data_IF_034911897233
#
_entry.id   IF_034911897233
#
_cell.length_a   1.000
_cell.length_b   1.000
_cell.length_c   1.000
_cell.angle_alpha   90.00
_cell.angle_beta   90.00
_cell.angle_gamma   90.00
#
_symmetry.space_group_name_H-M   'P 1'
#
loop_
_entity.id
_entity.type
_entity.pdbx_description
1 polymer ?
#
# COMPACT_ATOMS: atom_id res chain seq x y z
N UNK A 1 -68.43 -2.29 4.57
CA UNK A 1 -67.23 -3.72 4.81
C UNK A 1 -66.31 -3.65 3.29
N UNK A 2 -66.44 -3.30 2.60
CA UNK A 2 -65.59 -2.69 0.95
C UNK A 2 -64.33 -1.87 1.32
N UNK A 3 -64.88 -0.94 2.13
CA UNK A 3 -64.25 0.41 1.89
C UNK A 3 -63.35 0.05 3.38
N UNK A 4 -63.34 -0.81 4.82
CA UNK A 4 -63.11 -0.77 5.81
C UNK A 4 -61.82 -1.87 5.04
N UNK A 5 -61.74 -2.98 3.89
CA UNK A 5 -61.01 -3.89 3.47
C UNK A 5 -59.95 -3.32 2.49
N UNK A 6 -60.64 -1.79 2.33
CA UNK A 6 -59.50 -1.66 0.88
C UNK A 6 -58.01 -0.58 1.89
N UNK A 7 -59.33 -0.33 3.02
CA UNK A 7 -57.93 0.52 3.35
C UNK A 7 -57.25 -0.71 4.52
N UNK A 8 -57.91 -1.39 4.93
CA UNK A 8 -56.80 -2.18 5.51
C UNK A 8 -55.44 -2.71 4.69
N UNK A 9 -56.07 -3.36 3.60
CA UNK A 9 -55.03 -3.87 2.82
C UNK A 9 -53.81 -2.29 1.96
N UNK A 10 -54.35 -1.22 2.07
CA UNK A 10 -53.77 -0.17 1.77
C UNK A 10 -53.06 0.44 3.28
N UNK A 11 -53.06 0.10 3.97
CA UNK A 11 -52.28 0.20 5.48
C UNK A 11 -51.13 -1.37 5.48
N UNK A 12 -51.74 -2.81 5.24
CA UNK A 12 -50.66 -3.66 5.06
C UNK A 12 -49.68 -3.11 4.21
N UNK A 13 -50.06 -3.19 3.14
CA UNK A 13 -48.92 -3.00 2.15
C UNK A 13 -48.35 -1.43 2.22
N UNK A 14 -48.78 -0.26 3.02
CA UNK A 14 -47.70 0.72 3.26
C UNK A 14 -47.06 0.33 4.94
N UNK A 15 -47.52 -0.61 5.37
CA UNK A 15 -46.26 -1.68 6.38
C UNK A 15 -45.35 -2.28 5.61
N UNK A 16 -45.24 -2.30 4.47
CA UNK A 16 -44.38 -3.61 3.76
C UNK A 16 -43.38 -2.18 2.91
N UNK A 17 -43.22 -1.13 3.23
CA UNK A 17 -42.39 -0.37 2.68
C UNK A 17 -41.15 0.61 3.60
N UNK A 18 -40.23 -0.14 3.43
CA UNK A 18 -38.90 0.61 3.36
C UNK A 18 -38.02 -0.20 4.35
N UNK A 19 -37.58 -1.31 3.77
CA UNK A 19 -36.05 -1.71 4.39
C UNK A 19 -34.67 -0.82 3.96
N UNK A 20 -34.33 0.06 4.72
CA UNK A 20 -33.22 0.34 4.03
C UNK A 20 -32.23 -0.43 4.19
N UNK A 21 -32.04 -0.48 2.74
CA UNK A 21 -30.60 -1.83 2.71
C UNK A 21 -29.21 -1.04 3.19
N UNK A 22 -28.58 -1.52 3.87
CA UNK A 22 -27.52 -1.43 5.13
C UNK A 22 -26.47 -1.34 3.24
N UNK A 23 -25.92 0.06 3.47
CA UNK A 23 -24.97 0.07 2.25
C UNK A 23 -23.64 0.05 2.84
N UNK A 24 -22.88 -0.68 2.28
CA UNK A 24 -21.30 -1.01 2.53
C UNK A 24 -19.89 -0.23 2.06
N UNK A 25 -19.76 0.20 2.28
CA UNK A 25 -18.23 0.85 0.81
C UNK A 25 -17.43 -0.22 0.74
N UNK A 26 -17.42 0.15 -0.73
CA UNK A 26 -16.42 -0.53 -1.12
C UNK A 26 -15.13 -0.93 -0.78
N UNK A 27 -13.62 -2.09 -0.91
CA UNK A 27 -12.49 -1.80 -0.34
C UNK A 27 -11.64 -1.74 -1.95
N UNK A 28 -11.03 -1.19 -2.52
CA UNK A 28 -10.95 -0.44 -3.75
C UNK A 28 -9.03 -0.98 -3.73
N UNK A 29 -8.19 -1.41 -4.73
CA UNK A 29 -6.99 -1.62 -4.75
C UNK A 29 -6.54 -1.71 -5.97
N UNK A 30 -5.75 -0.51 -6.81
CA UNK A 30 -5.38 -0.26 -7.86
C UNK A 30 -4.42 -0.96 -8.21
N UNK A 31 -3.66 -1.85 -8.82
CA UNK A 31 -2.43 -2.44 -9.37
C UNK A 31 -2.37 -2.66 -10.57
N UNK A 32 -1.06 -3.24 -11.37
CA UNK A 32 -0.81 -3.49 -12.31
C UNK A 32 -0.21 -5.32 -12.34
N UNK A 33 -0.84 -5.83 -13.62
CA UNK A 33 -0.24 -7.43 -13.63
C UNK A 33 1.14 -7.26 -13.03
N UNK A 34 1.95 -7.10 -13.99
CA UNK A 34 3.25 -7.04 -13.55
C UNK A 34 3.57 -5.53 -13.07
N UNK A 35 4.95 -5.56 -12.15
CA UNK A 35 5.78 -4.69 -11.35
C UNK A 35 5.61 -3.06 -12.88
N UNK A 36 5.41 -1.78 -12.60
CA UNK A 36 5.27 -0.29 -13.34
C UNK A 36 6.32 -0.09 -13.61
N UNK A 37 6.51 -0.52 -15.01
CA UNK A 37 7.66 0.37 -15.68
C UNK A 37 7.24 1.11 -17.09
N UNK A 38 7.86 2.40 -16.58
CA UNK A 38 7.29 3.81 -17.69
C UNK A 38 7.89 2.84 -19.54
N UNK A 39 6.89 3.15 -20.02
CA UNK A 39 7.17 2.41 -21.75
C UNK A 39 6.75 1.28 -22.06
N UNK A 40 6.44 0.22 -20.85
CA UNK A 40 6.35 -1.06 -20.64
C UNK A 40 4.75 -1.17 -20.70
N UNK A 41 4.12 -2.08 -21.62
CA UNK A 41 2.94 -2.80 -22.02
C UNK A 41 2.77 -3.35 -20.46
N UNK A 42 1.30 -3.28 -19.81
CA UNK A 42 0.69 -4.04 -18.85
C UNK A 42 -0.51 -3.91 -18.94
N UNK A 43 -1.10 -3.97 -17.53
CA UNK A 43 -2.61 -4.37 -17.64
C UNK A 43 -2.90 -3.50 -16.39
N UNK A 44 -3.63 -2.43 -16.07
CA UNK A 44 -4.28 -2.11 -15.02
C UNK A 44 -5.52 -2.50 -14.49
N UNK A 45 -5.15 -2.77 -13.32
CA UNK A 45 -6.46 -3.54 -12.93
C UNK A 45 -7.17 -2.40 -11.49
N UNK A 46 -8.23 -2.79 -11.23
CA UNK A 46 -9.21 -2.02 -10.40
C UNK A 46 -10.02 -2.92 -9.66
N UNK A 47 -9.40 -3.67 -8.78
CA UNK A 47 -9.96 -4.87 -7.65
C UNK A 47 -11.08 -3.95 -6.72
N UNK A 48 -12.18 -4.66 -6.85
CA UNK A 48 -13.42 -3.74 -5.68
C UNK A 48 -13.43 -4.78 -4.89
N UNK A 49 -13.78 -5.01 -3.62
CA UNK A 49 -14.54 -5.93 -2.54
C UNK A 49 -14.82 -5.15 -1.19
N UNK A 50 -15.54 -6.52 -0.68
CA UNK A 50 -16.07 -5.97 0.80
C UNK A 50 -17.73 -4.87 0.16
N UNK A 51 -17.95 -4.57 -0.45
CA UNK A 51 -19.76 -3.65 -0.75
C UNK A 51 -20.50 -4.27 -0.60
N UNK A 52 -21.79 -3.93 -0.18
CA UNK A 52 -23.15 -4.34 -0.44
C UNK A 52 -23.92 -2.77 -0.42
N UNK A 53 -24.97 -2.21 -1.46
CA UNK A 53 -25.86 -3.29 -2.28
C UNK A 53 -24.92 -3.56 -3.46
N UNK A 54 -25.52 -4.76 -4.51
CA UNK A 54 -24.45 -4.78 -5.69
C UNK A 54 -24.35 -3.79 -6.75
N UNK A 55 -25.10 -2.95 -6.98
CA UNK A 55 -25.01 -2.11 -7.96
C UNK A 55 -23.97 -0.88 -7.87
N UNK A 56 -22.60 -0.83 -8.27
CA UNK A 56 -21.66 -0.46 -8.68
C UNK A 56 -21.04 0.22 -9.94
N UNK A 57 -20.62 1.44 -10.36
CA UNK A 57 -20.36 1.68 -11.26
C UNK A 57 -18.21 1.90 -11.37
N UNK A 58 -18.03 1.57 -11.89
CA UNK A 58 -16.00 1.44 -12.20
C UNK A 58 -15.61 1.74 -13.26
N UNK A 59 -15.07 2.50 -13.43
CA UNK A 59 -14.32 3.95 -14.59
C UNK A 59 -12.82 3.44 -14.32
N UNK A 60 -11.93 2.99 -15.74
CA UNK A 60 -10.62 3.02 -15.55
C UNK A 60 -10.66 4.61 -16.47
N UNK A 61 -10.00 5.34 -16.29
CA UNK A 61 -9.48 6.91 -16.72
C UNK A 61 -7.88 6.72 -16.67
N UNK A 62 -7.72 7.44 -17.71
CA UNK A 62 -6.32 7.93 -18.55
C UNK A 62 -6.29 9.45 -18.59
N UNK A 63 -6.12 10.53 -17.59
CA UNK A 63 -6.47 12.10 -17.41
C UNK A 63 -7.39 12.24 -17.51
N UNK A 64 -8.23 11.61 -16.52
CA UNK A 64 -9.90 12.21 -16.14
C UNK A 64 -10.76 11.59 -17.59
N UNK A 65 -10.16 10.81 -18.40
CA UNK A 65 -10.50 10.06 -19.79
C UNK A 65 -11.10 8.60 -19.78
N UNK A 66 -12.21 8.17 -19.87
CA UNK A 66 -12.22 6.85 -20.16
C UNK A 66 -11.54 6.02 -20.91
N UNK A 67 -11.04 5.06 -20.00
CA UNK A 67 -10.07 4.14 -21.22
C UNK A 67 -11.06 2.69 -21.95
N UNK A 68 -10.78 2.92 -23.28
CA UNK A 68 -11.40 2.15 -24.30
C UNK A 68 -10.86 0.75 -24.04
N UNK A 69 -11.66 -0.35 -24.01
CA UNK A 69 -11.34 -1.72 -24.14
C UNK A 69 -11.14 -2.03 -22.88
N UNK A 70 -11.98 -1.71 -21.97
CA UNK A 70 -12.26 -1.93 -20.52
C UNK A 70 -12.50 -3.28 -20.29
N UNK A 71 -12.55 -3.95 -19.58
CA UNK A 71 -12.73 -5.48 -19.37
C UNK A 71 -13.65 -5.46 -17.68
N UNK A 72 -15.04 -6.05 -17.61
CA UNK A 72 -15.42 -6.11 -16.04
C UNK A 72 -15.48 -7.49 -16.09
N UNK A 73 -15.15 -8.54 -14.88
CA UNK A 73 -15.54 -9.82 -14.16
C UNK A 73 -16.92 -9.50 -14.17
N UNK A 74 -17.43 -10.82 -13.48
CA UNK A 74 -18.49 -11.11 -13.38
C UNK A 74 -19.07 -10.35 -11.88
N UNK A 75 -19.93 -10.56 -11.06
CA UNK A 75 -20.28 -10.24 -10.21
C UNK A 75 -19.82 -11.27 -9.20
N UNK A 76 -19.44 -11.50 -8.25
CA UNK A 76 -18.95 -12.42 -7.02
C UNK A 76 -19.34 -12.45 -5.42
N UNK A 77 -19.52 -13.10 -4.74
CA UNK A 77 -19.52 -12.62 -3.36
C UNK A 77 -18.22 -13.60 -2.57
N UNK A 78 -17.88 -12.52 -1.10
CA UNK A 78 -17.17 -13.76 -0.45
C UNK A 78 -18.66 -14.40 0.59
N UNK A 79 -17.37 -15.02 1.87
CA UNK A 79 -18.52 -16.03 2.37
C UNK A 79 -19.28 -14.81 3.76
N UNK A 80 -19.01 -13.83 3.64
CA UNK A 80 -19.63 -13.12 4.48
C UNK A 80 -21.03 -12.17 3.59
N UNK A 81 -20.80 -12.21 2.59
CA UNK A 81 -22.11 -12.20 1.38
C UNK A 81 -21.56 -11.07 0.95
N UNK A 82 -20.55 -10.14 1.02
CA UNK A 82 -20.47 -9.01 0.64
C UNK A 82 -19.91 -9.20 -0.96
N UNK A 83 -20.04 -8.16 -2.19
CA UNK A 83 -19.81 -8.69 -3.34
C UNK A 83 -18.36 -8.18 -3.84
N UNK A 84 -17.47 -8.89 -4.49
CA UNK A 84 -16.45 -8.30 -5.21
C UNK A 84 -16.72 -8.22 -7.04
N UNK A 85 -15.81 -7.59 -7.55
CA UNK A 85 -15.42 -7.62 -9.02
C UNK A 85 -14.09 -6.87 -9.68
N UNK A 86 -13.43 -7.33 -10.35
CA UNK A 86 -12.51 -6.43 -10.72
C UNK A 86 -12.44 -5.87 -12.41
N UNK A 87 -12.54 -4.93 -12.70
CA UNK A 87 -12.28 -4.33 -13.64
C UNK A 87 -10.80 -3.83 -14.36
N UNK A 88 -10.80 -4.10 -15.56
CA UNK A 88 -9.08 -3.95 -16.28
C UNK A 88 -8.82 -3.66 -17.38
N UNK A 89 -7.67 -2.77 -17.83
CA UNK A 89 -7.31 -2.59 -19.07
C UNK A 89 -5.95 -2.37 -19.85
N UNK A 90 -5.79 -3.64 -21.12
CA UNK A 90 -4.17 -2.94 -21.46
C UNK A 90 -3.98 -1.45 -21.15
N UNK A 91 -2.51 -1.47 -20.62
CA UNK A 91 -2.14 -0.21 -21.19
C UNK A 91 -0.36 0.38 -21.01
N UNK A 92 0.07 1.16 -21.67
CA UNK A 92 1.62 1.68 -21.30
C UNK A 92 1.60 2.71 -20.48
N UNK A 93 2.37 2.82 -19.24
CA UNK A 93 2.45 4.33 -18.38
C UNK A 93 3.25 4.57 -19.18
N UNK A 94 3.25 6.20 -18.85
CA UNK A 94 3.85 7.41 -18.84
C UNK A 94 4.00 7.56 -17.77
N UNK A 95 4.64 8.62 -18.13
CA UNK A 95 5.48 9.66 -16.90
C UNK A 95 4.48 10.89 -16.72
N UNK A 96 4.08 11.23 -17.61
CA UNK A 96 3.13 12.54 -17.52
C UNK A 96 1.59 12.04 -17.55
N UNK A 97 1.09 10.66 -18.07
CA UNK A 97 -0.46 10.38 -17.34
C UNK A 97 -0.71 9.91 -16.11
N UNK A 98 -1.61 10.16 -15.81
CA UNK A 98 -2.07 10.01 -14.76
C UNK A 98 -3.76 8.74 -14.69
N UNK A 99 -3.16 7.71 -14.19
CA UNK A 99 -4.35 5.86 -14.46
C UNK A 99 -4.92 6.81 -12.82
N UNK A 100 -6.42 6.41 -12.98
CA UNK A 100 -7.22 6.40 -12.07
C UNK A 100 -7.97 5.27 -12.11
N UNK A 101 -9.03 4.69 -11.06
CA UNK A 101 -9.73 3.98 -10.82
C UNK A 101 -11.14 5.13 -10.15
N UNK A 102 -11.97 5.08 -10.60
CA UNK A 102 -13.07 5.79 -10.21
C UNK A 102 -14.34 4.74 -9.81
N UNK A 103 -14.37 5.00 -8.51
CA UNK A 103 -15.89 3.94 -8.30
C UNK A 103 -16.70 4.67 -7.59
N UNK A 104 -18.24 4.48 -8.44
CA UNK A 104 -19.29 4.47 -7.39
C UNK A 104 -20.39 3.80 -6.72
N UNK A 105 -20.52 3.82 -5.71
CA UNK A 105 -21.17 3.12 -5.11
C UNK A 105 -22.15 3.87 -3.93
N UNK A 106 -23.44 3.41 -4.64
CA UNK A 106 -24.63 3.92 -3.03
C UNK A 106 -24.79 5.35 -3.27
N UNK A 107 -24.50 6.07 -4.77
CA UNK A 107 -24.32 7.62 -4.52
C UNK A 107 -23.25 8.62 -4.31
N UNK A 108 -21.82 7.57 -3.92
CA UNK A 108 -20.75 7.80 -3.16
C UNK A 108 -19.32 8.18 -4.23
N UNK A 109 -19.08 8.86 -5.10
CA UNK A 109 -17.91 8.96 -6.21
C UNK A 109 -16.47 8.78 -5.04
N UNK A 110 -15.75 7.66 -5.16
CA UNK A 110 -14.70 7.88 -4.93
C UNK A 110 -13.47 7.49 -6.06
N UNK A 111 -12.68 7.89 -6.23
CA UNK A 111 -11.46 7.95 -7.23
C UNK A 111 -10.00 7.53 -5.89
N UNK A 112 -9.33 6.59 -6.79
CA UNK A 112 -8.03 5.88 -6.42
C UNK A 112 -7.01 6.15 -7.83
N UNK A 113 -5.90 6.75 -7.19
CA UNK A 113 -4.64 6.74 -8.32
C UNK A 113 -3.82 5.75 -8.15
N UNK A 114 -3.68 5.27 -9.48
CA UNK A 114 -2.70 4.25 -9.65
C UNK A 114 -1.43 4.80 -9.70
N UNK A 115 -0.53 4.88 -8.42
CA UNK A 115 1.10 4.92 -8.27
C UNK A 115 1.63 4.18 -8.42
N UNK A 116 2.97 4.16 -9.51
CA UNK A 116 4.05 3.12 -9.42
C UNK A 116 4.69 3.20 -7.95
N UNK A 117 4.56 1.79 -7.89
CA UNK A 117 5.75 1.41 -6.60
C UNK A 117 7.14 1.56 -6.67
N UNK A 118 7.53 3.26 -7.09
CA UNK A 118 8.80 3.92 -6.66
C UNK A 118 8.96 3.68 -4.98
N UNK A 119 9.43 2.58 -5.06
CA UNK A 119 10.22 2.96 -3.47
C UNK A 119 11.01 3.74 -3.69
N UNK A 120 10.65 5.07 -2.92
CA UNK A 120 11.42 6.07 -2.50
C UNK A 120 11.86 5.58 -1.43
N UNK A 121 13.62 4.94 -1.58
CA UNK A 121 14.22 4.83 -0.53
C UNK A 121 14.70 6.24 -0.45
N UNK A 122 14.05 7.07 0.81
CA UNK A 122 14.46 8.30 1.19
C UNK A 122 15.94 7.96 1.98
N UNK A 123 16.71 7.97 1.81
CA UNK A 123 18.44 8.22 2.47
C UNK A 123 18.57 9.47 3.28
N UNK A 124 18.86 9.47 4.61
CA UNK A 124 19.23 10.15 5.33
C UNK A 124 20.80 10.07 6.05
N UNK A 125 21.62 11.42 5.79
CA UNK A 125 23.01 11.04 6.37
C UNK A 125 22.58 11.47 7.63
N UNK A 126 23.30 11.27 8.41
CA UNK A 126 23.85 11.10 9.55
C UNK A 126 25.01 11.09 9.85
N UNK A 127 25.33 12.27 10.56
CA UNK A 127 26.97 12.44 10.78
C UNK A 127 27.05 12.43 12.67
N UNK A 128 28.25 11.38 12.59
CA UNK A 128 28.40 11.11 13.61
C UNK A 128 30.22 11.60 14.17
N UNK A 129 30.04 12.03 15.35
CA UNK A 129 31.34 12.66 15.49
C UNK A 129 32.11 11.69 15.94
N UNK A 130 32.94 10.97 15.71
CA UNK A 130 34.44 10.07 17.02
C UNK A 130 35.62 11.18 17.28
N UNK A 131 35.30 11.30 18.47
CA UNK A 131 36.79 11.88 19.01
C UNK A 131 37.44 10.53 19.71
N UNK A 132 39.06 10.50 19.36
CA UNK A 132 39.55 9.48 19.88
C UNK A 132 40.57 10.13 20.90
N UNK A 133 40.30 9.18 21.88
CA UNK A 133 41.41 9.85 23.11
C UNK A 133 42.44 8.54 23.07
N UNK A 134 43.79 8.68 23.69
CA UNK A 134 44.58 7.87 23.96
C UNK A 134 45.32 8.11 25.11
N UNK A 135 45.15 7.56 26.25
CA UNK A 135 45.84 7.78 27.63
C UNK A 135 44.88 8.89 28.09
N UNK A 136 44.02 9.43 27.70
CA UNK A 136 43.27 10.20 28.30
C UNK A 136 43.91 11.85 27.28
N UNK A 137 44.41 12.00 26.58
CA UNK A 137 44.45 13.18 25.74
C UNK A 137 44.26 12.97 24.67
N UNK A 138 42.73 14.07 24.02
CA UNK A 138 42.53 14.34 22.69
C UNK A 138 43.27 14.29 21.68
N UNK A 139 43.17 13.22 20.53
CA UNK A 139 44.00 12.72 19.31
C UNK A 139 43.64 13.62 18.48
N UNK A 140 42.50 13.21 17.59
CA UNK A 140 41.76 13.46 16.82
C UNK A 140 40.41 13.36 16.67
N UNK A 141 39.46 13.69 15.51
CA UNK A 141 37.97 13.86 15.79
C UNK A 141 37.86 13.71 13.90
N UNK A 142 37.31 12.23 14.25
CA UNK A 142 36.79 12.08 12.65
C UNK A 142 35.23 12.00 12.49
N UNK A 143 35.15 12.76 11.11
CA UNK A 143 33.58 12.72 11.27
C UNK A 143 33.36 11.73 10.23
N UNK A 144 31.99 9.98 10.65
CA UNK A 144 31.28 9.51 10.39
C UNK A 144 30.11 10.32 9.42
N UNK A 145 30.01 9.65 7.84
CA UNK A 145 28.46 9.21 7.39
C UNK A 145 28.51 8.26 7.40
N UNK A 146 26.85 7.99 7.83
CA UNK A 146 26.36 6.42 7.79
C UNK A 146 25.36 7.51 6.61
N UNK A 147 24.76 6.57 5.89
CA UNK A 147 23.62 6.32 4.71
C UNK A 147 22.34 5.68 5.46
N UNK A 148 21.33 6.39 5.75
CA UNK A 148 20.49 5.20 6.70
C UNK A 148 19.34 5.15 5.51
N UNK A 149 18.78 4.81 4.12
CA UNK A 149 18.30 4.10 3.27
C UNK A 149 16.45 3.74 3.83
N UNK A 150 15.78 4.47 4.06
CA UNK A 150 14.01 3.75 4.60
C UNK A 150 13.52 3.43 2.83
N UNK A 151 13.13 2.22 2.87
CA UNK A 151 12.37 1.13 1.82
C UNK A 151 11.20 1.61 2.44
N UNK A 152 9.78 1.12 1.43
CA UNK A 152 8.76 1.13 2.49
C UNK A 152 8.73 -0.55 2.82
N UNK A 153 9.75 -1.32 2.71
CA UNK A 153 9.65 -2.72 3.28
C UNK A 153 10.62 -3.20 3.73
N UNK A 154 12.13 -2.57 3.72
CA UNK A 154 13.57 -2.77 4.18
C UNK A 154 14.41 -1.82 4.48
N UNK A 155 14.10 -1.56 5.65
CA UNK A 155 16.07 -1.27 6.17
C UNK A 155 17.36 -1.69 5.60
N UNK A 156 17.83 -0.57 4.94
CA UNK A 156 19.23 -0.91 4.35
C UNK A 156 20.04 0.19 5.15
N UNK A 157 20.82 -0.45 6.25
CA UNK A 157 21.91 0.20 6.53
C UNK A 157 23.59 0.05 5.36
N UNK A 158 24.10 1.03 4.81
CA UNK A 158 25.24 1.21 4.31
C UNK A 158 26.53 2.27 5.33
N UNK A 159 27.55 1.03 5.48
CA UNK A 159 28.93 2.28 6.02
C UNK A 159 29.88 1.12 4.99
N UNK A 160 30.42 2.53 3.90
CA UNK A 160 31.66 2.20 3.18
C UNK A 160 30.92 0.96 2.27
N UNK A 161 31.97 -0.37 2.08
CA UNK A 161 31.41 -1.43 1.56
C UNK A 161 30.34 -2.21 2.09
N UNK A 162 29.95 -2.22 3.04
CA UNK A 162 29.30 -3.76 3.86
C UNK A 162 27.82 -2.50 3.87
N UNK A 163 26.72 -4.20 3.05
CA UNK A 163 25.25 -3.52 3.43
C UNK A 163 24.63 -4.80 4.42
N UNK A 164 24.18 -4.03 5.29
CA UNK A 164 22.92 -4.40 6.22
C UNK A 164 21.52 -4.52 5.80
N UNK A 165 21.39 -5.70 5.67
CA UNK A 165 19.61 -5.81 5.18
C UNK A 165 18.92 -6.36 6.39
N UNK A 166 18.06 -5.56 6.79
CA UNK A 166 17.07 -5.99 7.81
C UNK A 166 15.97 -6.04 7.18
N UNK A 167 15.18 -7.22 7.48
CA UNK A 167 13.64 -7.16 6.88
C UNK A 167 13.11 -7.19 8.57
N UNK A 168 11.83 -6.34 8.38
CA UNK A 168 10.93 -6.18 9.10
C UNK A 168 9.58 -6.78 9.35
N UNK A 169 9.60 -7.78 10.13
CA UNK A 169 8.05 -7.91 10.34
C UNK A 169 7.65 -7.59 11.52
N UNK A 170 6.80 -6.71 11.09
CA UNK A 170 5.60 -5.92 11.59
C UNK A 170 6.12 -4.94 12.80
N UNK A 171 5.04 -4.28 12.99
CA UNK A 171 4.95 -2.89 14.06
C UNK A 171 5.98 -2.30 14.08
N UNK A 172 5.81 -1.05 13.83
CA UNK A 172 6.41 0.51 14.62
C UNK A 172 7.12 0.71 15.98
N UNK A 173 8.37 0.49 16.11
CA UNK A 173 9.23 1.27 17.20
C UNK A 173 9.36 2.73 16.71
N UNK A 174 9.14 3.86 17.67
CA UNK A 174 9.78 4.55 17.32
C UNK A 174 11.37 4.97 17.22
N UNK A 175 11.58 5.74 16.52
CA UNK A 175 12.81 5.33 16.39
C UNK A 175 13.98 6.36 17.37
N UNK A 176 13.20 6.43 18.64
CA UNK A 176 13.87 7.04 19.81
C UNK A 176 14.69 5.78 20.89
N UNK A 177 14.28 4.92 20.48
CA UNK A 177 14.48 3.56 21.23
C UNK A 177 15.95 2.66 21.51
N UNK A 178 16.17 2.61 19.99
CA UNK A 178 17.34 2.25 19.54
C UNK A 178 18.46 2.44 19.79
N UNK A 179 18.62 4.14 20.41
CA UNK A 179 19.59 4.71 20.39
C UNK A 179 20.51 3.96 21.63
N UNK A 180 19.71 3.96 23.07
CA UNK A 180 19.72 3.51 24.09
C UNK A 180 20.04 2.08 24.48
N UNK A 181 20.14 1.27 23.56
CA UNK A 181 20.10 -0.10 23.93
C UNK A 181 21.52 -0.14 23.18
N UNK A 182 22.43 0.52 22.45
CA UNK A 182 23.94 0.13 21.62
C UNK A 182 24.77 1.01 22.24
N UNK A 183 24.45 1.30 23.51
CA UNK A 183 25.70 1.68 24.48
C UNK A 183 26.04 0.73 25.51
N UNK A 184 25.20 -0.14 25.57
CA UNK A 184 25.37 -1.27 26.71
C UNK A 184 26.33 -3.03 25.97
N UNK A 185 26.29 -3.15 24.81
CA UNK A 185 26.54 -4.62 24.57
C UNK A 185 28.74 -4.26 24.01
N UNK A 186 29.68 -4.28 24.69
CA UNK A 186 30.72 -4.37 25.13
C UNK A 186 31.07 -5.59 25.95
N UNK A 187 30.33 -6.89 26.45
CA UNK A 187 31.41 -8.06 26.66
C UNK A 187 31.06 -9.15 26.66
N UNK A 188 31.72 -10.42 25.94
CA UNK A 188 31.80 -11.72 26.20
C UNK A 188 30.30 -12.20 25.28
N UNK A 189 30.19 -12.59 24.26
CA UNK A 189 30.38 -13.90 23.99
C UNK A 189 30.18 -14.48 22.23
N UNK A 190 31.20 -14.82 21.87
CA UNK A 190 31.74 -15.87 20.70
C UNK A 190 30.32 -16.27 19.50
N UNK A 191 29.84 -15.55 18.65
CA UNK A 191 29.16 -16.00 17.69
C UNK A 191 29.42 -16.24 16.18
N UNK A 192 29.70 -17.52 15.86
CA UNK A 192 29.65 -17.91 14.34
C UNK A 192 29.65 -17.12 13.19
N UNK A 193 30.20 -16.52 12.04
CA UNK A 193 30.00 -15.96 11.19
C UNK A 193 30.13 -16.90 10.30
N UNK A 194 29.37 -17.54 9.38
CA UNK A 194 29.24 -17.74 7.89
C UNK A 194 29.32 -16.82 6.89
N UNK A 195 30.60 -16.86 6.15
CA UNK A 195 30.89 -15.77 5.19
C UNK A 195 30.65 -16.62 4.00
N UNK A 196 29.75 -15.84 3.10
CA UNK A 196 29.40 -16.32 1.70
C UNK A 196 30.38 -15.62 0.67
N UNK A 197 30.87 -15.90 0.19
CA UNK A 197 31.31 -15.17 -0.66
C UNK A 197 30.62 -14.46 -2.27
N UNK A 198 30.40 -13.57 -2.52
CA UNK A 198 29.74 -13.11 -4.08
C UNK A 198 30.88 -13.15 -5.39
N UNK A 199 30.85 -14.52 -5.75
CA UNK A 199 31.29 -14.50 -7.18
C UNK A 199 29.93 -13.96 -8.26
N UNK A 200 30.45 -12.77 -8.92
CA UNK A 200 29.46 -12.69 -10.29
C UNK A 200 29.89 -13.09 -11.23
N UNK A 201 28.92 -13.51 -11.95
CA UNK A 201 28.91 -13.18 -13.98
C UNK A 201 28.20 -11.81 -14.11
#
# INVERSE_FOLDING_TARGET
>A
MKTFVCLAVVLLLGLTGLSAVKTISPKVQVYTRSPGHYGTANTLICHVSGFHPPEITIELLRNDKEMPGSQQTDLAFEENWHYHMTKHVPFTPTKEDVFTCRVTHGGKKNTYIWGMSVFHCVCVYVLFHRSQYVRGRYVSSTRVQLQVCMCSSVFILQYNDITLLWWRSVACVSAAELCLTAGKLQSNHSSVFATVPATLP
#
